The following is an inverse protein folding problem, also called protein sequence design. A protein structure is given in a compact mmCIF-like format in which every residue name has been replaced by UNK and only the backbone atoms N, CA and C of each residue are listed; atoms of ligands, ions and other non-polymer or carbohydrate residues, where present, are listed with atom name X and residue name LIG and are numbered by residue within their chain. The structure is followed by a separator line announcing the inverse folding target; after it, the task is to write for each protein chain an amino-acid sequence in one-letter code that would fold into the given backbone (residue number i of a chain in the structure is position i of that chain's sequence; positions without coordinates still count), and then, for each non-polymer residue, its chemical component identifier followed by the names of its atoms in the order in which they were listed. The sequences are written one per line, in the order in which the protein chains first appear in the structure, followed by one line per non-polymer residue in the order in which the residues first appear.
data_IF_762826325408
#
_entry.id   IF_762826325408
#
_cell.length_a   1.000
_cell.length_b   1.000
_cell.length_c   1.000
_cell.angle_alpha   90.00
_cell.angle_beta   90.00
_cell.angle_gamma   90.00
#
_symmetry.space_group_name_H-M   'P 1'
#
loop_
_entity.id
_entity.type
_entity.pdbx_description
1 polymer ?
#
# COMPACT_ATOMS: atom_id res chain seq x y z
N UNK A 1 11.54 -17.30 -22.82
CA UNK A 1 10.97 -18.51 -22.98
C UNK A 1 9.44 -18.42 -22.45
N UNK A 2 8.18 -18.64 -22.99
CA UNK A 2 7.14 -18.73 -22.00
C UNK A 2 7.32 -20.26 -21.57
N UNK A 3 6.60 -20.05 -20.22
CA UNK A 3 6.18 -21.22 -19.16
C UNK A 3 4.73 -21.83 -19.43
N UNK A 4 4.95 -23.39 -19.43
CA UNK A 4 3.77 -23.84 -19.98
C UNK A 4 2.98 -24.14 -18.54
N UNK A 5 1.92 -23.82 -18.52
CA UNK A 5 1.32 -23.80 -17.01
C UNK A 5 -0.31 -24.99 -17.70
N UNK A 6 0.01 -25.54 -16.72
CA UNK A 6 -0.76 -26.94 -16.89
C UNK A 6 -2.30 -26.65 -16.07
N UNK A 7 -3.03 -27.67 -16.87
CA UNK A 7 -4.92 -27.15 -16.31
C UNK A 7 -5.06 -27.76 -14.66
N UNK A 8 -6.10 -26.14 -14.45
CA UNK A 8 -6.04 -26.30 -13.49
C UNK A 8 -5.26 -26.12 -11.95
N UNK A 9 -3.94 -25.71 -12.90
CA UNK A 9 -2.70 -25.19 -12.05
C UNK A 9 -2.41 -23.76 -12.06
N UNK A 10 -1.90 -23.35 -11.16
CA UNK A 10 -1.32 -22.24 -10.89
C UNK A 10 0.27 -21.93 -10.87
N UNK A 11 1.05 -20.98 -11.42
CA UNK A 11 2.10 -20.53 -11.25
C UNK A 11 2.36 -19.09 -11.03
N UNK A 12 3.55 -18.58 -9.82
CA UNK A 12 3.44 -17.75 -8.87
C UNK A 12 5.25 -17.14 -9.52
N UNK A 13 5.26 -16.28 -10.38
CA UNK A 13 6.22 -15.45 -10.62
C UNK A 13 6.67 -14.67 -9.31
N UNK A 14 8.25 -14.29 -9.23
CA UNK A 14 8.94 -13.47 -8.45
C UNK A 14 10.13 -12.76 -9.14
N UNK A 15 9.69 -11.06 -8.47
CA UNK A 15 10.99 -10.77 -9.17
C UNK A 15 11.15 -9.74 -7.41
N UNK A 16 12.76 -9.26 -7.91
CA UNK A 16 13.10 -8.30 -6.95
C UNK A 16 13.71 -7.37 -7.91
N UNK A 17 13.03 -5.72 -7.59
CA UNK A 17 13.57 -4.67 -8.53
C UNK A 17 14.48 -3.87 -7.23
N UNK A 18 15.46 -3.60 -7.49
CA UNK A 18 16.35 -2.35 -7.05
C UNK A 18 16.64 -1.11 -7.94
N UNK A 19 15.93 -0.14 -7.07
CA UNK A 19 16.31 1.53 -7.97
C UNK A 19 17.69 1.81 -7.89
N UNK A 20 17.46 2.22 -9.19
CA UNK A 20 19.15 3.25 -9.34
C UNK A 20 19.33 4.74 -8.56
N UNK A 21 20.07 4.93 -8.41
CA UNK A 21 20.63 5.73 -7.98
C UNK A 21 19.68 7.09 -8.31
N UNK A 22 18.94 7.64 -9.45
CA UNK A 22 18.34 8.39 -10.00
C UNK A 22 16.73 8.37 -9.25
N UNK A 23 16.58 7.11 -8.93
CA UNK A 23 15.34 6.65 -8.08
C UNK A 23 15.18 6.85 -7.31
N UNK A 24 16.63 7.45 -6.17
CA UNK A 24 16.50 6.79 -4.84
C UNK A 24 15.19 8.51 -4.06
N UNK A 25 14.71 7.61 -3.12
CA UNK A 25 13.82 8.50 -2.61
C UNK A 25 12.32 8.87 -3.44
N UNK A 26 12.11 8.61 -4.76
CA UNK A 26 10.94 8.52 -5.77
C UNK A 26 9.92 7.31 -5.52
N UNK A 27 9.21 7.17 -6.54
CA UNK A 27 8.13 6.55 -6.47
C UNK A 27 8.29 5.82 -8.03
N UNK A 28 8.82 4.86 -8.10
CA UNK A 28 8.77 4.29 -9.21
C UNK A 28 7.52 3.26 -9.19
N UNK A 29 6.93 3.76 -10.49
CA UNK A 29 5.32 2.34 -10.85
C UNK A 29 5.78 1.58 -11.64
N UNK A 30 5.48 0.30 -11.55
CA UNK A 30 5.71 -0.82 -11.71
C UNK A 30 4.63 -0.86 -13.30
N UNK A 31 5.05 -1.33 -14.58
CA UNK A 31 4.34 -1.77 -15.46
C UNK A 31 4.77 -3.23 -15.33
N UNK A 32 3.73 -4.50 -15.46
CA UNK A 32 3.26 -5.49 -15.07
C UNK A 32 2.36 -6.15 -17.01
N UNK A 33 2.75 -6.48 -17.70
CA UNK A 33 2.24 -7.12 -19.14
C UNK A 33 2.32 -8.65 -19.03
N UNK A 34 1.51 -9.06 -19.52
CA UNK A 34 1.06 -10.33 -19.48
C UNK A 34 0.36 -10.95 -20.35
N UNK A 35 0.76 -12.19 -20.88
CA UNK A 35 -0.30 -12.97 -22.20
C UNK A 35 -0.30 -14.26 -21.81
N UNK A 36 -1.37 -14.74 -22.21
CA UNK A 36 -1.70 -16.08 -22.00
C UNK A 36 -2.18 -16.72 -22.88
N UNK A 37 -1.23 -17.72 -23.76
CA UNK A 37 -2.14 -18.46 -24.96
C UNK A 37 -2.23 -19.90 -25.07
N UNK A 38 -3.28 -20.25 -25.61
CA UNK A 38 -3.23 -21.69 -25.54
C UNK A 38 -1.87 -22.59 -26.69
N UNK A 39 -1.63 -23.27 -26.18
CA UNK A 39 -0.26 -24.11 -26.48
C UNK A 39 -0.55 -24.46 -27.90
N UNK A 40 -2.12 -25.26 -27.64
CA UNK A 40 -1.95 -26.16 -28.86
C UNK A 40 -3.15 -25.29 -29.85
N UNK A 41 -3.65 -24.23 -29.92
CA UNK A 41 -3.85 -23.43 -31.05
C UNK A 41 -3.19 -22.69 -31.44
N UNK A 42 -2.20 -21.85 -30.52
CA UNK A 42 -1.42 -20.55 -30.68
C UNK A 42 -2.51 -19.35 -30.68
N UNK A 43 -3.69 -19.91 -30.27
CA UNK A 43 -4.53 -18.51 -30.42
C UNK A 43 -4.23 -17.58 -28.91
N UNK A 44 -4.11 -16.29 -29.16
CA UNK A 44 -4.50 -15.75 -27.53
C UNK A 44 -5.12 -15.74 -26.72
N UNK A 45 -5.67 -16.13 -25.86
CA UNK A 45 -6.46 -16.75 -24.86
C UNK A 45 -6.54 -14.89 -24.23
N UNK A 46 -5.45 -14.56 -23.33
CA UNK A 46 -5.44 -13.46 -22.60
C UNK A 46 -4.40 -12.61 -22.91
N UNK A 47 -4.34 -11.13 -23.14
CA UNK A 47 -3.43 -9.66 -23.14
C UNK A 47 -3.81 -8.85 -21.85
N UNK A 48 -2.70 -8.50 -21.14
CA UNK A 48 -4.01 -7.88 -20.14
C UNK A 48 -2.22 -7.13 -19.50
N UNK A 49 -2.53 -6.40 -18.41
CA UNK A 49 -1.36 -5.53 -17.69
C UNK A 49 -2.42 -4.62 -17.16
N UNK A 50 -1.32 -4.28 -15.47
CA UNK A 50 -1.56 -3.88 -14.69
C UNK A 50 -0.36 -3.27 -14.13
N UNK A 51 -0.78 -1.38 -13.43
CA UNK A 51 0.61 -0.89 -12.87
C UNK A 51 0.39 -0.66 -11.27
N UNK A 52 1.52 -1.38 -10.65
CA UNK A 52 1.65 -0.74 -9.42
C UNK A 52 2.06 0.52 -9.04
N UNK A 53 1.56 0.91 -8.79
CA UNK A 53 1.30 2.58 -8.26
C UNK A 53 1.61 2.57 -6.76
N UNK A 54 3.25 3.86 -6.66
CA UNK A 54 2.93 3.69 -5.03
C UNK A 54 3.93 3.10 -4.85
N UNK A 55 4.93 2.05 -5.08
CA UNK A 55 5.63 1.10 -4.49
C UNK A 55 6.59 1.74 -3.90
N UNK A 56 5.99 1.55 -2.56
CA UNK A 56 7.55 2.22 -1.33
C UNK A 56 8.48 1.63 -1.39
N UNK A 57 9.42 1.86 -2.14
CA UNK A 57 11.42 1.31 -2.07
C UNK A 57 11.61 1.62 -0.77
N UNK A 58 11.19 0.78 0.41
CA UNK A 58 11.58 0.32 1.50
C UNK A 58 13.57 1.04 1.54
N UNK A 59 13.37 2.00 1.55
CA UNK A 59 15.28 2.52 1.72
C UNK A 59 15.90 2.25 3.15
N UNK A 60 15.58 1.18 3.46
CA UNK A 60 15.67 0.46 4.67
C UNK A 60 17.44 -0.53 4.43
N UNK A 61 18.43 0.27 3.16
CA UNK A 61 19.57 0.36 3.34
C UNK A 61 20.43 1.41 3.80
N UNK A 62 20.31 1.95 5.07
CA UNK A 62 20.95 3.05 5.65
C UNK A 62 22.56 2.11 5.66
N UNK A 63 23.50 2.69 5.17
CA UNK A 63 25.03 2.11 4.96
C UNK A 63 26.04 3.49 5.61
N UNK A 64 24.88 3.95 6.48
CA UNK A 64 25.19 5.48 7.21
C UNK A 64 25.79 4.78 8.96
N UNK A 65 26.47 5.26 9.80
CA UNK A 65 27.13 4.84 11.00
C UNK A 65 25.48 5.36 11.84
N UNK A 66 24.88 4.55 12.76
CA UNK A 66 23.98 4.78 13.62
C UNK A 66 24.51 6.49 14.38
N UNK A 67 23.62 6.95 14.04
CA UNK A 67 23.70 8.50 14.66
C UNK A 67 23.92 8.22 16.37
N UNK A 68 24.84 8.46 16.68
CA UNK A 68 24.93 8.21 18.15
C UNK A 68 24.25 9.62 18.78
N UNK A 69 23.02 8.96 19.63
CA UNK A 69 21.87 9.41 20.06
C UNK A 69 23.21 10.13 20.95
N UNK A 70 23.27 11.46 20.49
CA UNK A 70 24.25 12.35 21.93
C UNK A 70 22.83 12.68 22.77
N UNK A 71 22.20 12.20 23.67
CA UNK A 71 21.28 12.20 24.42
C UNK A 71 22.37 13.36 25.44
N UNK A 72 21.44 14.89 25.51
CA UNK A 72 22.16 15.44 26.41
C UNK A 72 21.87 15.04 27.72
N UNK A 73 22.90 15.00 28.23
CA UNK A 73 22.81 14.75 29.80
C UNK A 73 21.71 15.07 30.92
N UNK A 74 20.60 14.49 31.05
CA UNK A 74 18.98 15.11 31.71
C UNK A 74 19.93 14.81 33.06
N UNK A 75 20.17 15.51 33.92
CA UNK A 75 20.83 15.39 35.22
C UNK A 75 19.79 14.93 36.18
N UNK A 76 20.86 14.00 36.91
CA UNK A 76 19.67 12.96 38.07
C UNK A 76 18.78 13.85 38.68
N UNK A 77 17.66 13.07 38.35
CA UNK A 77 16.89 12.90 39.70
C UNK A 77 16.25 11.64 39.84
N UNK A 78 16.11 11.05 40.60
CA UNK A 78 15.46 9.33 40.83
C UNK A 78 14.08 9.58 41.44
N UNK A 79 13.11 9.03 41.22
CA UNK A 79 12.54 8.20 42.44
C UNK A 79 10.60 8.48 42.23
N UNK A 80 10.68 7.21 41.35
CA UNK A 80 9.12 6.39 41.59
C UNK A 80 8.04 7.16 41.89
N UNK A 81 6.87 6.76 41.28
CA UNK A 81 5.16 6.41 41.54
C UNK A 81 4.23 6.48 40.35
N UNK A 82 3.45 5.58 40.50
CA UNK A 82 2.79 4.63 39.41
C UNK A 82 1.44 5.48 39.92
N UNK A 83 0.47 5.16 39.01
CA UNK A 83 -0.44 5.33 37.35
C UNK A 83 -1.17 6.45 37.58
N UNK A 84 -1.92 6.71 36.27
CA UNK A 84 -3.11 7.18 36.01
C UNK A 84 -3.01 7.99 34.45
N UNK A 85 -3.97 7.34 33.41
CA UNK A 85 -4.84 8.52 32.69
C UNK A 85 -4.09 9.93 32.25
N UNK A 86 -4.46 10.45 31.07
CA UNK A 86 -5.37 11.50 30.59
C UNK A 86 -4.69 11.72 29.20
N UNK A 87 -5.51 11.74 28.23
CA UNK A 87 -5.57 12.77 26.91
C UNK A 87 -4.05 13.26 26.27
N UNK A 88 -3.72 13.01 24.93
CA UNK A 88 -5.11 13.11 23.56
C UNK A 88 -3.85 12.97 22.44
N UNK A 89 -4.16 12.14 21.56
CA UNK A 89 -4.33 11.98 20.49
C UNK A 89 -5.14 13.15 19.78
N UNK A 90 -4.41 14.11 18.65
CA UNK A 90 -5.06 14.45 17.79
C UNK A 90 -4.92 14.51 16.49
N UNK A 91 -6.14 13.51 15.82
CA UNK A 91 -5.82 12.91 14.46
C UNK A 91 -6.09 13.97 13.70
N UNK A 92 -5.09 14.46 12.88
CA UNK A 92 -5.31 15.29 11.50
C UNK A 92 -7.17 15.12 10.79
N UNK A 93 -7.25 16.29 10.54
CA UNK A 93 -8.87 16.33 9.96
C UNK A 93 -9.44 15.72 8.70
N UNK A 94 -9.46 14.24 8.80
CA UNK A 94 -10.21 13.76 7.65
C UNK A 94 -11.57 14.71 7.37
N UNK A 95 -12.16 14.65 6.02
CA UNK A 95 -13.34 15.11 5.93
C UNK A 95 -14.24 14.07 6.38
N UNK A 96 -15.14 14.71 8.03
CA UNK A 96 -16.00 13.96 8.47
C UNK A 96 -17.83 13.91 7.46
N UNK A 97 -17.16 13.29 6.88
CA UNK A 97 -18.21 12.48 6.17
C UNK A 97 -19.28 11.56 7.27
N UNK A 98 -20.24 12.03 7.88
CA UNK A 98 -21.05 11.58 8.80
C UNK A 98 -21.65 10.24 7.97
N UNK A 99 -21.53 9.13 8.72
CA UNK A 99 -22.51 7.88 8.68
C UNK A 99 -24.58 8.65 8.04
N UNK A 100 -24.60 9.49 9.41
CA UNK A 100 -25.85 9.93 8.56
C UNK A 100 -26.25 10.34 7.26
N UNK A 101 -25.09 11.39 6.73
CA UNK A 101 -25.28 11.98 5.58
C UNK A 101 -25.30 10.79 4.37
N UNK A 102 -24.35 9.72 4.36
CA UNK A 102 -24.44 8.15 3.72
C UNK A 102 -25.98 7.62 3.36
N UNK A 103 -26.09 7.65 4.46
CA UNK A 103 -27.83 6.84 4.63
C UNK A 103 -28.74 7.35 3.92
N UNK A 104 -28.61 8.90 4.58
CA UNK A 104 -29.85 9.69 4.32
C UNK A 104 -29.82 10.03 2.66
N UNK A 105 -28.78 10.21 2.51
CA UNK A 105 -28.91 10.37 0.56
C UNK A 105 -29.21 8.97 -0.14
N UNK A 106 -28.85 8.19 0.30
CA UNK A 106 -29.39 6.31 0.02
C UNK A 106 -30.60 6.40 -0.13
N UNK A 107 -31.22 6.50 0.99
CA UNK A 107 -32.70 6.54 1.38
C UNK A 107 -33.41 7.74 0.33
N UNK A 108 -33.06 8.88 0.06
CA UNK A 108 -33.24 9.60 -0.88
C UNK A 108 -33.53 9.44 -2.42
N UNK A 109 -32.25 8.69 -2.88
CA UNK A 109 -32.44 7.80 -4.32
C UNK A 109 -33.51 7.00 -4.01
N UNK A 110 -33.25 5.86 -3.13
CA UNK A 110 -33.89 4.77 -3.49
C UNK A 110 -35.64 5.03 -3.38
N UNK A 111 -36.13 6.42 -2.66
CA UNK A 111 -37.63 6.79 -2.66
C UNK A 111 -37.98 7.96 -3.88
N UNK A 112 -37.15 8.28 -4.37
CA UNK A 112 -37.34 8.69 -6.30
C UNK A 112 -36.80 7.42 -7.28
N UNK A 113 -36.43 6.64 -6.92
CA UNK A 113 -36.62 5.39 -7.76
C UNK A 113 -37.94 4.82 -7.46
N UNK A 114 -38.37 4.59 -6.57
CA UNK A 114 -39.73 3.82 -6.11
C UNK A 114 -40.93 5.10 -6.47
N UNK A 115 -40.49 6.06 -6.94
CA UNK A 115 -41.93 7.37 -7.54
C UNK A 115 -41.92 7.21 -9.21
N UNK A 116 -40.60 6.71 -10.18
CA UNK A 116 -40.74 6.71 -11.22
C UNK A 116 -41.73 5.15 -11.77
#
# INVERSE_FOLDING_TARGET
RADIIEKNSSLIYKWTVTPTEKWAGGSIPIDIVYQIDDFETGDRLVNGGFTVAYCTISNEHYEGETPTSKQPASENKSTQEQPSSENSSSPASAPAFSLVTAISTLVLVFLRLSRQ
#
